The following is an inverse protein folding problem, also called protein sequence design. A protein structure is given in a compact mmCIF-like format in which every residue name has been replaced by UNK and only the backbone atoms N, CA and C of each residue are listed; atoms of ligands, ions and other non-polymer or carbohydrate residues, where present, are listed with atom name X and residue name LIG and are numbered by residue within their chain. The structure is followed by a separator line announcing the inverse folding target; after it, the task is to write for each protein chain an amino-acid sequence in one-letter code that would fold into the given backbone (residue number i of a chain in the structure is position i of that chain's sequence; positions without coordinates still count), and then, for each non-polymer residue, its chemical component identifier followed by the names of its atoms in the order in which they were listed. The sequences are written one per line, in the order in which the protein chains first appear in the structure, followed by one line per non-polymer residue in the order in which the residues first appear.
data_IF_270525372093
#
_entry.id   IF_270525372093
#
_cell.length_a   1.000
_cell.length_b   1.000
_cell.length_c   1.000
_cell.angle_alpha   90.00
_cell.angle_beta   90.00
_cell.angle_gamma   90.00
#
_symmetry.space_group_name_H-M   'P 1'
#
loop_
_entity.id
_entity.type
_entity.pdbx_description
1 polymer ?
#
# COMPACT_ATOMS: atom_id res chain seq x y z
N UNK A 1 23.55 19.60 -7.48
CA UNK A 1 23.43 18.19 -6.99
C UNK A 1 22.54 18.82 -5.97
N UNK A 2 22.26 19.26 -4.92
CA UNK A 2 20.99 19.11 -3.71
C UNK A 2 19.82 18.81 -4.75
N UNK A 3 19.19 19.28 -6.01
CA UNK A 3 18.48 18.85 -6.43
C UNK A 3 17.88 17.91 -7.08
N UNK A 4 19.36 16.99 -7.67
CA UNK A 4 19.17 15.57 -7.60
C UNK A 4 19.14 14.56 -6.52
N UNK A 5 19.77 15.03 -4.89
CA UNK A 5 19.35 14.60 -4.19
C UNK A 5 18.07 14.48 -3.84
N UNK A 6 17.43 15.59 -3.77
CA UNK A 6 16.10 15.70 -3.57
C UNK A 6 14.86 15.27 -4.34
N UNK A 7 15.44 14.43 -6.01
CA UNK A 7 14.89 13.98 -6.46
C UNK A 7 14.42 12.22 -6.58
N UNK A 8 15.94 11.88 -5.80
CA UNK A 8 15.58 10.86 -5.27
C UNK A 8 15.13 10.61 -3.89
N UNK A 9 14.97 11.29 -3.25
CA UNK A 9 14.35 11.35 -1.52
C UNK A 9 13.08 11.52 -1.88
N UNK A 10 12.48 12.20 -2.61
CA UNK A 10 10.91 13.02 -3.42
C UNK A 10 10.85 13.09 -4.78
N UNK A 11 10.68 11.98 -5.76
CA UNK A 11 10.51 12.17 -7.12
C UNK A 11 8.97 13.50 -7.43
N UNK A 12 9.84 13.93 -8.42
CA UNK A 12 8.98 14.96 -8.79
C UNK A 12 8.97 16.52 -8.16
N UNK A 13 9.83 16.35 -6.97
CA UNK A 13 10.00 17.80 -6.12
C UNK A 13 11.35 18.58 -6.84
N UNK A 14 12.60 17.31 -6.78
CA UNK A 14 13.69 18.16 -7.08
C UNK A 14 13.48 18.53 -8.51
N UNK A 15 12.87 17.62 -9.72
CA UNK A 15 12.39 17.75 -10.76
C UNK A 15 11.75 19.70 -11.31
N UNK A 16 10.54 19.66 -10.27
CA UNK A 16 9.95 20.79 -10.10
C UNK A 16 10.89 21.72 -9.46
N UNK A 17 11.82 21.85 -8.97
CA UNK A 17 13.00 23.06 -8.60
C UNK A 17 14.02 22.80 -9.74
N UNK A 18 14.22 22.17 -10.57
CA UNK A 18 14.85 22.07 -11.72
C UNK A 18 14.23 23.37 -12.74
N UNK A 19 13.19 23.89 -12.63
CA UNK A 19 11.99 24.49 -13.40
C UNK A 19 11.30 23.77 -14.43
N UNK A 20 11.06 22.61 -14.79
CA UNK A 20 10.66 21.17 -15.17
C UNK A 20 9.51 20.86 -14.74
N UNK A 21 8.35 22.30 -15.16
CA UNK A 21 7.22 21.78 -14.27
C UNK A 21 6.49 20.32 -14.54
N UNK A 22 5.72 20.53 -15.85
CA UNK A 22 5.30 19.63 -16.49
C UNK A 22 5.66 18.13 -15.79
N UNK A 23 7.27 17.63 -15.94
CA UNK A 23 7.86 16.77 -15.81
C UNK A 23 7.88 15.94 -14.79
N UNK A 24 7.93 17.76 -13.34
CA UNK A 24 7.56 17.58 -11.78
C UNK A 24 5.89 16.75 -11.51
N UNK A 25 5.14 17.75 -12.16
CA UNK A 25 3.74 17.30 -11.81
C UNK A 25 3.72 15.67 -11.63
N UNK A 26 4.39 15.20 -13.10
CA UNK A 26 3.68 13.73 -13.98
C UNK A 26 4.65 12.72 -12.61
N UNK A 27 5.79 13.20 -12.35
CA UNK A 27 6.57 12.49 -11.22
C UNK A 27 5.54 12.63 -10.38
N UNK A 28 5.29 13.74 -9.66
CA UNK A 28 4.54 13.16 -7.98
C UNK A 28 3.22 12.68 -8.41
N UNK A 29 2.64 12.49 -9.40
CA UNK A 29 1.36 11.97 -9.61
C UNK A 29 1.71 10.33 -9.98
N UNK A 30 2.74 10.02 -10.01
CA UNK A 30 3.20 8.47 -10.58
C UNK A 30 3.66 7.93 -8.84
N UNK A 31 4.04 8.98 -7.96
CA UNK A 31 4.60 8.66 -6.26
C UNK A 31 3.32 8.68 -5.75
N UNK A 32 2.41 9.31 -6.31
CA UNK A 32 1.22 9.39 -5.32
C UNK A 32 0.58 7.75 -5.48
N UNK A 33 0.34 7.34 -7.10
CA UNK A 33 -0.65 6.46 -7.12
C UNK A 33 0.47 5.20 -7.22
N UNK A 34 1.75 5.01 -7.00
CA UNK A 34 2.80 4.20 -6.29
C UNK A 34 2.16 3.83 -4.76
N UNK A 35 2.48 5.24 -3.73
CA UNK A 35 1.97 5.09 -2.62
C UNK A 35 0.50 4.28 -2.34
N UNK A 36 -0.31 4.78 -3.30
CA UNK A 36 -1.53 4.07 -2.72
C UNK A 36 -1.74 2.54 -3.25
N UNK A 37 -1.24 2.75 -4.32
CA UNK A 37 -0.97 0.79 -4.68
C UNK A 37 -0.42 0.03 -3.39
N UNK A 38 0.83 0.73 -2.93
CA UNK A 38 1.86 -0.13 -1.90
C UNK A 38 0.80 0.04 -0.84
N UNK A 39 -0.03 1.10 -0.40
CA UNK A 39 -0.98 0.26 0.99
C UNK A 39 -2.10 -0.27 0.44
N UNK A 40 -2.41 -0.21 -0.62
CA UNK A 40 -3.72 -1.19 -1.20
C UNK A 40 -2.94 -2.81 -0.95
N UNK A 41 -1.82 -2.66 -1.64
CA UNK A 41 -1.10 -4.23 -1.00
C UNK A 41 -0.93 -4.69 0.37
N UNK A 42 -0.67 -3.94 0.89
CA UNK A 42 -0.40 -3.99 2.40
C UNK A 42 -1.63 -4.17 2.77
N UNK A 43 -2.78 -3.36 2.79
CA UNK A 43 -4.00 -4.12 3.09
C UNK A 43 -4.47 -4.88 2.83
N UNK A 44 -4.10 -5.84 1.56
CA UNK A 44 -4.81 -6.97 1.32
C UNK A 44 -4.07 -8.02 2.16
N UNK A 45 -2.73 -7.79 2.41
CA UNK A 45 -2.07 -8.69 3.01
C UNK A 45 -2.82 -8.79 5.15
N UNK A 46 -3.39 -7.92 5.56
CA UNK A 46 -4.41 -7.56 6.22
C UNK A 46 -5.73 -7.91 6.06
N UNK A 47 -6.26 -8.26 5.09
CA UNK A 47 -7.50 -8.80 4.36
C UNK A 47 -7.61 -10.28 4.58
N UNK A 48 -6.16 -10.74 4.55
CA UNK A 48 -5.85 -11.92 4.00
C UNK A 48 -5.71 -13.00 5.47
N UNK A 49 -5.38 -11.89 6.35
CA UNK A 49 -5.25 -12.72 7.65
C UNK A 49 -6.23 -12.35 8.88
N UNK A 50 -6.94 -11.58 8.11
CA UNK A 50 -8.13 -11.54 9.00
C UNK A 50 -9.58 -12.51 8.65
N UNK A 51 -9.27 -13.13 7.51
CA UNK A 51 -10.05 -14.01 6.68
C UNK A 51 -9.95 -15.59 6.98
N UNK A 52 -8.58 -15.81 7.50
CA UNK A 52 -8.24 -17.07 7.86
C UNK A 52 -8.19 -16.66 9.17
N UNK A 53 -8.74 -16.02 10.13
CA UNK A 53 -9.04 -15.85 11.29
C UNK A 53 -9.98 -16.45 11.27
N UNK A 54 -11.38 -15.93 10.28
CA UNK A 54 -12.09 -15.94 10.48
C UNK A 54 -12.81 -17.40 9.97
N UNK A 55 -12.22 -18.12 9.22
CA UNK A 55 -12.02 -19.89 8.53
C UNK A 55 -11.90 -20.02 9.94
N UNK A 56 -10.58 -20.22 10.90
CA UNK A 56 -10.49 -20.90 12.07
C UNK A 56 -11.56 -21.04 13.10
N UNK A 57 -12.14 -20.39 13.17
CA UNK A 57 -13.33 -19.22 13.83
C UNK A 57 -14.22 -20.34 13.15
N UNK A 58 -14.81 -20.09 12.20
CA UNK A 58 -16.03 -20.72 11.74
C UNK A 58 -15.98 -22.16 12.09
N UNK A 59 -14.61 -22.76 11.60
CA UNK A 59 -14.15 -24.16 12.11
C UNK A 59 -14.43 -24.36 13.49
N UNK A 60 -14.03 -23.98 14.32
CA UNK A 60 -14.38 -23.75 15.88
C UNK A 60 -15.52 -23.89 16.19
N UNK A 61 -16.44 -23.36 15.99
CA UNK A 61 -17.71 -23.39 15.94
C UNK A 61 -18.49 -24.53 15.36
N UNK A 62 -17.85 -25.50 14.46
CA UNK A 62 -18.79 -26.26 13.67
C UNK A 62 -18.20 -27.36 14.15
N UNK A 63 -16.91 -27.77 14.95
CA UNK A 63 -16.89 -28.97 15.79
C UNK A 63 -17.38 -28.77 17.16
N UNK A 64 -17.77 -27.67 17.98
CA UNK A 64 -18.36 -27.90 18.90
C UNK A 64 -19.99 -27.40 18.81
N UNK A 65 -20.49 -27.22 18.21
CA UNK A 65 -21.90 -27.51 17.86
C UNK A 65 -21.75 -29.07 17.14
N UNK A 66 -21.05 -29.68 16.31
CA UNK A 66 -21.10 -31.16 16.33
C UNK A 66 -20.96 -31.76 17.33
N UNK A 67 -20.00 -31.80 18.70
CA UNK A 67 -19.81 -32.34 20.06
C UNK A 67 -21.12 -32.42 20.91
N UNK A 68 -21.89 -31.04 20.85
CA UNK A 68 -22.88 -31.05 21.73
C UNK A 68 -24.28 -31.88 21.02
N UNK A 69 -23.86 -32.01 19.97
CA UNK A 69 -25.51 -33.48 19.71
C UNK A 69 -24.85 -34.64 19.47
#
# INVERSE_FOLDING_TARGET
MLQILCNLVLPGVGTLMMKKPITGILQLLVMLVAFVLTVTVFLTFFGLLIWFIDVVWALVVGVLWYRDR
#
